data_IF_930210026650
#
_entry.id   IF_930210026650
#
_cell.length_a   1.000
_cell.length_b   1.000
_cell.length_c   1.000
_cell.angle_alpha   90.00
_cell.angle_beta   90.00
_cell.angle_gamma   90.00
#
_symmetry.space_group_name_H-M   'P 1'
#
loop_
_entity.id
_entity.type
_entity.pdbx_description
1 polymer ?
#
# COMPACT_ATOMS: atom_id res chain seq x y z
N UNK A 1 11.45 -17.83 9.48
CA UNK A 1 11.96 -17.20 9.13
C UNK A 1 13.16 -18.11 9.52
N UNK A 2 13.83 -17.89 8.69
CA UNK A 2 15.72 -18.93 8.87
C UNK A 2 16.37 -17.75 8.26
N UNK A 3 17.95 -17.75 8.69
CA UNK A 3 18.74 -17.02 8.52
C UNK A 3 20.33 -18.10 8.37
N UNK A 4 20.43 -18.59 7.05
CA UNK A 4 21.86 -19.64 7.37
C UNK A 4 21.27 -20.72 8.03
N UNK A 5 21.58 -21.22 9.28
CA UNK A 5 21.11 -22.60 9.99
C UNK A 5 20.54 -22.25 10.98
N UNK A 6 20.03 -20.78 11.54
CA UNK A 6 19.10 -20.15 12.44
C UNK A 6 17.89 -20.45 11.91
N UNK A 7 17.15 -20.91 12.59
CA UNK A 7 15.13 -21.15 12.25
C UNK A 7 14.43 -20.03 13.47
N UNK A 8 13.82 -19.17 13.21
CA UNK A 8 13.43 -18.41 13.77
C UNK A 8 11.81 -18.72 13.53
N UNK A 9 10.95 -18.99 14.47
CA UNK A 9 9.79 -18.81 14.38
C UNK A 9 9.15 -18.03 14.60
N UNK A 10 7.81 -17.58 13.60
CA UNK A 10 7.32 -15.84 13.64
C UNK A 10 5.79 -16.12 13.27
N UNK A 11 4.97 -15.39 13.66
CA UNK A 11 3.86 -15.22 12.97
C UNK A 11 3.46 -13.56 12.37
N UNK A 12 2.81 -13.60 11.22
CA UNK A 12 2.68 -12.36 10.27
C UNK A 12 1.33 -12.04 10.74
N UNK A 13 1.28 -10.18 11.64
CA UNK A 13 -0.07 -9.93 11.31
C UNK A 13 0.01 -8.44 10.12
N UNK A 14 -1.61 -8.08 9.39
CA UNK A 14 -1.38 -7.26 8.88
C UNK A 14 -1.23 -5.93 9.52
N UNK A 15 0.00 -4.84 9.04
CA UNK A 15 -0.13 -3.47 9.75
C UNK A 15 -1.39 -2.48 9.44
N UNK A 16 -2.33 -2.97 8.30
CA UNK A 16 -3.49 -1.98 8.47
C UNK A 16 -4.68 -2.54 8.60
N UNK A 17 -5.11 -1.64 9.13
CA UNK A 17 -7.15 -2.55 9.38
C UNK A 17 -8.18 -1.59 8.01
N UNK A 18 -8.44 -2.46 7.60
CA UNK A 18 -9.07 -2.48 6.30
C UNK A 18 -10.90 -2.26 6.41
N UNK A 19 -10.90 -2.17 7.85
CA UNK A 19 -12.37 -2.09 8.05
C UNK A 19 -12.58 -0.96 8.84
N UNK A 20 -12.06 0.30 8.63
CA UNK A 20 -11.74 2.02 8.95
C UNK A 20 -12.30 2.52 7.56
N UNK A 21 -12.26 1.95 6.44
CA UNK A 21 -12.86 2.22 4.82
C UNK A 21 -14.56 2.37 4.73
N UNK A 22 -15.21 3.62 4.22
CA UNK A 22 -16.61 3.53 4.27
C UNK A 22 -16.65 2.71 2.91
N UNK A 23 -17.45 1.46 3.41
CA UNK A 23 -17.77 0.57 2.25
C UNK A 23 -19.28 0.39 1.58
N UNK A 24 -19.62 0.82 0.52
CA UNK A 24 -21.33 0.74 -0.21
C UNK A 24 -21.45 -0.74 -0.44
N UNK A 25 -22.81 -1.41 -0.36
CA UNK A 25 -23.15 -2.70 -0.92
C UNK A 25 -23.96 -2.14 -2.23
N UNK A 26 -23.71 -2.59 -3.51
CA UNK A 26 -24.99 -2.76 -4.58
C UNK A 26 -26.00 -2.73 -4.01
N UNK A 27 -27.37 -2.10 -4.45
CA UNK A 27 -28.49 -2.61 -3.93
C UNK A 27 -29.67 -2.15 -5.47
N UNK A 28 -30.55 -3.09 -5.24
CA UNK A 28 -31.74 -2.99 -6.42
C UNK A 28 -32.21 -1.71 -6.00
N UNK A 29 -32.01 -0.60 -7.09
CA UNK A 29 -32.90 0.66 -7.01
C UNK A 29 -34.24 0.53 -6.63
N UNK A 30 -35.19 -0.16 -7.18
CA UNK A 30 -36.48 -0.31 -6.44
C UNK A 30 -37.21 -0.91 -5.65
N UNK A 31 -36.84 -2.48 -4.95
CA UNK A 31 -36.60 -2.83 -3.75
C UNK A 31 -35.60 -2.68 -2.57
N UNK A 32 -34.54 -1.99 -2.65
CA UNK A 32 -33.50 -1.77 -1.79
C UNK A 32 -32.50 -2.84 -1.48
N UNK A 33 -33.18 -4.01 -1.99
CA UNK A 33 -32.25 -5.38 -1.69
C UNK A 33 -31.00 -5.58 -2.05
N UNK A 34 -30.40 -6.16 -1.27
CA UNK A 34 -28.62 -6.19 -1.93
C UNK A 34 -28.64 -7.45 -3.15
N UNK A 35 -27.80 -6.89 -3.80
CA UNK A 35 -28.17 -7.78 -5.59
C UNK A 35 -26.15 -8.67 -4.69
N UNK A 36 -27.15 -9.65 -5.82
CA UNK A 36 -25.69 -10.98 -5.76
C UNK A 36 -25.19 -11.23 -6.99
N UNK A 37 -24.37 -11.03 -7.60
CA UNK A 37 -23.67 -11.30 -8.85
C UNK A 37 -23.64 -12.87 -9.13
N UNK A 38 -23.69 -13.20 -10.39
CA UNK A 38 -24.06 -14.72 -11.03
C UNK A 38 -22.93 -14.74 -12.07
N UNK A 39 -21.86 -15.88 -12.36
CA UNK A 39 -21.39 -15.57 -13.39
C UNK A 39 -21.95 -16.64 -14.60
N UNK A 40 -22.02 -16.33 -15.11
CA UNK A 40 -22.80 -16.98 -16.97
C UNK A 40 -21.67 -16.77 -17.85
N UNK A 41 -22.01 -18.07 -18.66
CA UNK A 41 -21.92 -18.34 -19.96
C UNK A 41 -21.99 -17.94 -21.55
N UNK A 42 -21.11 -16.76 -21.94
CA UNK A 42 -21.90 -15.79 -22.89
C UNK A 42 -21.95 -17.08 -24.14
N UNK A 43 -20.83 -18.38 -24.54
CA UNK A 43 -20.95 -19.11 -25.14
C UNK A 43 -22.12 -20.27 -25.09
N UNK A 44 -22.28 -20.32 -23.85
CA UNK A 44 -23.58 -21.26 -23.44
C UNK A 44 -25.16 -20.65 -23.18
N UNK A 45 -25.06 -19.66 -23.38
CA UNK A 45 -26.53 -19.05 -23.87
C UNK A 45 -26.90 -18.33 -22.72
N UNK A 46 -26.01 -17.48 -22.08
CA UNK A 46 -25.72 -16.85 -20.97
C UNK A 46 -26.45 -17.66 -19.58
N UNK A 47 -25.93 -19.28 -19.94
CA UNK A 47 -26.16 -20.28 -18.43
C UNK A 47 -25.60 -19.54 -17.58
N UNK A 48 -25.95 -19.42 -16.46
CA UNK A 48 -25.41 -19.58 -15.28
C UNK A 48 -24.38 -21.25 -14.35
N UNK A 49 -23.36 -20.19 -14.29
CA UNK A 49 -22.08 -21.31 -14.23
C UNK A 49 -21.76 -21.61 -12.31
N UNK A 50 -22.30 -22.42 -11.69
CA UNK A 50 -21.58 -22.56 -10.32
C UNK A 50 -20.06 -22.41 -10.49
N UNK A 51 -19.30 -21.71 -9.19
CA UNK A 51 -17.96 -21.42 -9.07
C UNK A 51 -17.31 -23.43 -9.27
N UNK A 52 -18.05 -23.88 -8.53
CA UNK A 52 -17.73 -25.19 -8.63
C UNK A 52 -17.12 -26.12 -9.67
N UNK A 53 -17.36 -25.30 -11.10
CA UNK A 53 -17.60 -25.81 -12.33
C UNK A 53 -16.75 -24.66 -13.33
N UNK A 54 -16.35 -24.00 -12.82
CA UNK A 54 -15.17 -22.82 -13.04
C UNK A 54 -13.42 -23.62 -13.10
N UNK A 55 -12.89 -23.50 -13.91
CA UNK A 55 -11.46 -23.66 -14.08
C UNK A 55 -10.28 -22.90 -14.11
N UNK A 56 -8.77 -22.69 -13.78
CA UNK A 56 -8.49 -21.02 -13.74
C UNK A 56 -7.58 -21.54 -15.35
N UNK A 57 -7.88 -20.48 -16.36
CA UNK A 57 -7.54 -20.57 -17.18
C UNK A 57 -6.17 -19.46 -17.47
N UNK A 58 -4.98 -19.86 -18.03
CA UNK A 58 -3.94 -18.84 -18.68
C UNK A 58 -4.07 -18.57 -20.06
N UNK A 59 -4.13 -17.28 -20.53
CA UNK A 59 -4.45 -17.18 -21.59
C UNK A 59 -2.87 -16.80 -22.15
N UNK A 60 -2.91 -17.51 -23.05
CA UNK A 60 -1.42 -17.67 -23.78
C UNK A 60 -1.06 -16.74 -25.31
N UNK A 61 -2.61 -16.93 -25.60
CA UNK A 61 -2.44 -16.23 -27.03
C UNK A 61 -4.28 -15.90 -26.78
N UNK A 62 -4.35 -14.64 -27.77
CA UNK A 62 -5.89 -13.84 -28.15
C UNK A 62 -6.90 -14.95 -28.17
N UNK A 63 -7.94 -15.41 -26.97
CA UNK A 63 -8.72 -16.11 -27.43
C UNK A 63 -8.13 -17.67 -27.09
N UNK A 64 -6.63 -18.24 -26.52
CA UNK A 64 -6.33 -19.19 -26.42
C UNK A 64 -6.05 -19.48 -24.89
N UNK A 65 -6.79 -20.05 -24.41
CA UNK A 65 -6.15 -20.58 -23.12
C UNK A 65 -5.76 -22.31 -22.64
N UNK A 66 -4.59 -21.87 -21.73
CA UNK A 66 -4.33 -23.66 -21.07
C UNK A 66 -4.94 -23.48 -19.80
N UNK A 67 -5.89 -24.56 -19.37
CA UNK A 67 -6.33 -24.33 -18.38
C UNK A 67 -5.61 -25.04 -16.92
N UNK A 68 -5.80 -25.11 -16.02
CA UNK A 68 -5.29 -25.75 -14.75
C UNK A 68 -6.15 -26.23 -13.85
N UNK A 69 -5.91 -27.63 -13.06
CA UNK A 69 -6.98 -27.70 -12.18
C UNK A 69 -6.42 -27.52 -11.09
N UNK A 70 -7.26 -27.73 -9.62
CA UNK A 70 -6.94 -27.26 -8.53
C UNK A 70 -6.07 -27.76 -7.77
N UNK A 71 -5.45 -28.74 -8.01
CA UNK A 71 -4.36 -30.06 -7.62
C UNK A 71 -3.06 -29.85 -8.39
N UNK A 72 -3.32 -29.55 -9.92
CA UNK A 72 -2.00 -28.82 -10.39
C UNK A 72 -1.49 -27.59 -10.00
N UNK A 73 -2.26 -26.95 -9.13
CA UNK A 73 -2.14 -25.38 -9.10
C UNK A 73 -1.34 -25.55 -7.72
N UNK A 74 -2.02 -26.25 -6.85
CA UNK A 74 -1.74 -26.65 -5.68
C UNK A 74 -0.21 -27.54 -5.43
N UNK A 75 -0.31 -28.11 -5.87
CA UNK A 75 1.16 -28.83 -6.19
C UNK A 75 2.22 -27.77 -6.46
N UNK A 76 2.15 -26.86 -7.28
CA UNK A 76 3.14 -25.95 -7.49
C UNK A 76 3.15 -24.98 -6.18
N UNK A 77 2.44 -24.51 -5.80
CA UNK A 77 1.98 -23.72 -4.13
C UNK A 77 2.52 -24.66 -3.31
N UNK A 78 2.99 -26.31 -3.33
CA UNK A 78 2.75 -26.76 -2.05
C UNK A 78 4.72 -26.73 -2.05
N UNK A 79 5.29 -27.08 -3.32
CA UNK A 79 6.85 -26.75 -3.73
C UNK A 79 7.08 -25.72 -3.35
N UNK A 80 6.66 -24.26 -2.99
CA UNK A 80 6.69 -23.14 -2.55
C UNK A 80 6.91 -23.35 -0.61
N UNK A 81 7.41 -23.53 -0.13
CA UNK A 81 7.59 -23.79 1.56
C UNK A 81 6.65 -22.02 1.72
N UNK A 82 6.48 -22.25 2.91
CA UNK A 82 5.97 -21.07 3.98
C UNK A 82 7.31 -20.53 4.70
N UNK A 83 7.86 -20.32 4.19
CA UNK A 83 9.55 -19.53 4.77
C UNK A 83 9.62 -18.45 4.63
N UNK A 84 10.39 -17.63 5.47
CA UNK A 84 10.81 -16.31 5.16
C UNK A 84 12.13 -16.80 5.33
N UNK A 85 13.27 -16.67 4.16
CA UNK A 85 14.51 -17.09 3.94
C UNK A 85 15.16 -15.52 3.58
N UNK A 86 15.85 -15.50 4.34
CA UNK A 86 16.71 -13.73 4.41
C UNK A 86 18.21 -14.25 3.61
N UNK A 87 18.18 -13.53 2.63
CA UNK A 87 19.55 -13.75 1.71
C UNK A 87 20.50 -12.68 1.86
N UNK A 88 20.48 -11.55 2.28
CA UNK A 88 21.48 -10.31 2.61
C UNK A 88 20.91 -9.30 3.54
N UNK A 89 21.75 -8.49 4.12
CA UNK A 89 21.96 -7.66 4.90
C UNK A 89 22.27 -6.20 3.76
N UNK A 90 21.39 -5.04 4.11
CA UNK A 90 22.00 -4.19 3.29
C UNK A 90 21.15 -2.79 3.99
N UNK A 91 22.46 -1.78 3.98
CA UNK A 91 21.66 0.05 4.34
C UNK A 91 20.24 0.23 3.86
N UNK A 92 19.62 0.50 5.26
CA UNK A 92 18.64 1.07 5.00
C UNK A 92 17.67 1.74 3.46
N UNK A 93 18.69 3.00 3.80
CA UNK A 93 18.65 3.83 2.70
C UNK A 93 18.62 3.74 1.27
N UNK A 94 19.33 2.38 1.20
CA UNK A 94 20.27 2.04 -0.27
C UNK A 94 18.68 1.35 -0.90
N UNK A 95 17.58 1.18 0.37
CA UNK A 95 16.51 0.57 -0.63
C UNK A 95 15.16 1.59 -0.88
N UNK A 96 15.24 2.29 -2.21
CA UNK A 96 13.94 3.30 -2.85
C UNK A 96 12.42 3.42 -2.22
N UNK A 97 11.96 3.65 -1.41
CA UNK A 97 10.82 3.92 -1.13
C UNK A 97 9.67 3.32 -2.52
N UNK A 98 10.26 3.75 -3.39
CA UNK A 98 9.53 3.41 -4.93
C UNK A 98 8.98 2.37 -5.08
N UNK A 99 9.97 1.14 -4.03
CA UNK A 99 9.41 -0.29 -4.45
C UNK A 99 8.20 -1.15 -3.25
N UNK A 100 8.26 -0.40 -1.96
CA UNK A 100 7.33 -0.62 -1.02
C UNK A 100 6.30 -0.77 -1.20
N UNK A 101 5.92 -1.74 -0.86
CA UNK A 101 4.82 -2.42 -0.85
C UNK A 101 3.69 -2.40 0.28
N UNK A 102 2.93 -3.47 0.38
CA UNK A 102 2.12 -4.20 1.84
C UNK A 102 2.93 -3.97 2.82
N UNK A 103 3.08 -4.06 4.15
CA UNK A 103 3.48 -3.87 5.28
C UNK A 103 3.36 -4.83 6.48
N UNK A 104 4.13 -5.63 6.83
CA UNK A 104 2.93 -6.93 7.74
C UNK A 104 4.24 -6.53 9.41
N UNK A 105 3.90 -6.74 10.94
CA UNK A 105 3.84 -6.70 11.60
C UNK A 105 4.30 -8.38 11.89
N UNK A 106 6.28 -8.47 12.66
CA UNK A 106 6.59 -10.07 12.65
C UNK A 106 6.24 -10.03 14.53
N UNK A 107 5.63 -11.16 14.86
CA UNK A 107 6.07 -11.46 15.78
C UNK A 107 6.62 -12.84 16.45
N UNK A 108 7.15 -12.91 17.54
CA UNK A 108 7.88 -14.11 17.77
C UNK A 108 6.83 -15.35 17.69
N UNK A 109 7.24 -16.69 17.59
CA UNK A 109 6.00 -17.54 17.90
C UNK A 109 6.51 -18.27 19.20
N UNK A 110 6.22 -19.14 19.46
CA UNK A 110 6.65 -20.36 20.81
C UNK A 110 8.06 -20.79 20.73
N UNK A 111 9.25 -20.46 21.54
CA UNK A 111 10.59 -20.86 21.33
C UNK A 111 11.10 -20.17 20.00
N UNK A 112 10.74 -18.72 19.92
CA UNK A 112 11.22 -18.27 18.90
C UNK A 112 11.93 -17.09 19.30
N UNK A 113 11.23 -16.39 20.74
CA UNK A 113 11.41 -14.94 21.46
C UNK A 113 12.83 -14.78 21.23
N UNK A 114 14.21 -15.54 22.02
CA UNK A 114 15.80 -15.04 21.93
C UNK A 114 16.17 -15.14 20.70
N UNK A 115 15.41 -15.68 19.83
CA UNK A 115 16.57 -15.47 18.06
C UNK A 115 15.76 -14.64 17.19
N UNK A 116 14.43 -14.16 17.61
CA UNK A 116 13.44 -12.83 17.19
C UNK A 116 14.25 -11.54 17.73
N UNK A 117 14.15 -11.19 19.04
CA UNK A 117 15.12 -10.93 19.71
C UNK A 117 16.49 -9.88 19.26
N UNK A 118 17.52 -11.24 18.74
CA UNK A 118 18.54 -11.47 18.55
C UNK A 118 19.01 -10.91 17.24
N UNK A 119 18.38 -11.21 16.06
CA UNK A 119 18.42 -10.47 15.19
C UNK A 119 17.92 -9.24 15.08
N UNK A 120 16.41 -9.12 15.79
CA UNK A 120 15.76 -7.48 15.93
C UNK A 120 17.10 -6.46 16.43
N UNK A 121 18.00 -6.87 17.38
CA UNK A 121 18.91 -6.86 18.39
C UNK A 121 20.14 -6.15 16.86
N UNK A 122 20.83 -7.29 16.04
CA UNK A 122 21.82 -7.33 15.41
C UNK A 122 21.14 -6.17 13.97
N UNK A 123 20.15 -6.21 13.77
CA UNK A 123 19.80 -5.08 12.33
C UNK A 123 19.93 -3.77 13.33
N UNK A 124 19.44 -3.30 14.42
CA UNK A 124 19.30 -2.07 14.80
C UNK A 124 21.10 -1.55 15.09
N UNK A 125 22.18 -2.94 15.87
CA UNK A 125 23.26 -2.22 16.22
C UNK A 125 24.25 -2.21 14.52
N UNK A 126 23.59 -2.45 13.58
CA UNK A 126 24.51 -2.15 12.29
C UNK A 126 23.63 -1.48 11.09
N UNK A 127 22.84 -0.87 11.75
CA UNK A 127 21.41 -0.01 11.04
C UNK A 127 21.21 -0.50 9.51
N UNK A 128 21.46 -1.83 9.88
CA UNK A 128 20.91 -2.75 8.59
C UNK A 128 19.50 -3.50 7.92
N UNK A 129 19.12 -3.50 7.30
CA UNK A 129 17.68 -4.41 7.41
C UNK A 129 17.92 -5.71 6.35
N UNK A 130 17.22 -6.56 6.37
CA UNK A 130 17.45 -7.88 6.13
C UNK A 130 16.63 -8.03 4.60
N UNK A 131 16.77 -7.99 3.38
CA UNK A 131 16.46 -8.88 2.27
C UNK A 131 16.10 -10.24 2.35
N UNK A 132 14.89 -10.47 2.23
CA UNK A 132 14.29 -11.97 2.41
C UNK A 132 13.55 -12.02 1.05
N UNK A 133 13.03 -13.71 0.85
CA UNK A 133 12.12 -14.16 -0.06
C UNK A 133 11.09 -14.83 1.32
N UNK A 134 10.25 -14.26 0.57
CA UNK A 134 8.56 -15.03 1.17
C UNK A 134 7.44 -15.60 0.56
N UNK A 135 7.56 -16.71 0.56
CA UNK A 135 6.26 -17.65 0.04
C UNK A 135 5.49 -17.68 0.41
N UNK A 136 4.23 -17.07 -0.23
CA UNK A 136 2.84 -17.36 0.55
C UNK A 136 1.58 -16.81 -0.81
N UNK A 137 0.74 -17.56 -0.74
CA UNK A 137 -0.54 -18.17 -1.52
C UNK A 137 0.20 -18.49 -2.90
N UNK A 138 0.57 -19.09 -3.51
CA UNK A 138 1.14 -19.65 -4.52
C UNK A 138 2.57 -18.50 -5.06
N UNK A 139 2.96 -17.39 -4.20
CA UNK A 139 3.83 -16.17 -5.05
C UNK A 139 4.84 -16.62 -4.38
N UNK A 140 6.08 -16.16 -4.72
CA UNK A 140 7.40 -15.80 -4.18
C UNK A 140 7.54 -14.23 -4.08
N UNK A 141 7.92 -13.61 -3.19
CA UNK A 141 7.44 -12.02 -2.53
C UNK A 141 9.03 -11.50 -2.21
N UNK A 142 9.67 -10.63 -2.56
CA UNK A 142 10.80 -10.08 -2.50
C UNK A 142 10.58 -9.36 -1.21
N UNK A 143 10.93 -9.35 0.34
CA UNK A 143 10.47 -8.62 1.48
C UNK A 143 11.69 -8.23 2.18
N UNK A 144 11.67 -6.97 2.76
CA UNK A 144 12.34 -6.30 3.45
C UNK A 144 12.19 -6.71 4.96
N UNK A 145 13.03 -7.13 5.75
CA UNK A 145 12.54 -6.98 7.60
C UNK A 145 13.42 -5.88 8.01
N UNK A 146 12.92 -5.39 8.96
CA UNK A 146 13.85 -3.69 9.68
C UNK A 146 13.22 -4.01 10.83
N UNK A 147 14.02 -3.38 11.60
CA UNK A 147 13.12 -3.23 13.56
C UNK A 147 12.19 -1.68 13.99
N UNK A 148 11.41 -2.33 14.09
CA UNK A 148 10.26 -1.20 14.64
C UNK A 148 9.59 -0.70 16.15
N UNK A 149 9.22 0.18 16.80
CA UNK A 149 9.24 0.43 17.74
C UNK A 149 9.81 -0.18 18.81
N UNK A 150 11.19 0.14 18.93
CA UNK A 150 11.30 -0.45 20.19
C UNK A 150 11.88 -2.27 19.51
N UNK A 151 11.27 -3.01 20.12
CA UNK A 151 11.56 -4.48 20.29
C UNK A 151 10.94 -5.29 18.96
N UNK A 152 10.39 -4.54 18.18
CA UNK A 152 9.52 -4.90 17.39
C UNK A 152 9.98 -5.21 15.93
N UNK A 153 9.75 -5.57 15.11
CA UNK A 153 10.04 -5.70 13.78
C UNK A 153 8.92 -5.77 12.65
N UNK A 154 9.23 -5.38 11.19
CA UNK A 154 8.17 -5.28 10.38
C UNK A 154 8.72 -5.82 8.88
N UNK A 155 7.56 -6.59 8.67
CA UNK A 155 8.22 -7.07 7.32
C UNK A 155 7.70 -6.03 5.89
N UNK A 156 8.22 -5.99 5.38
CA UNK A 156 8.08 -4.68 3.95
C UNK A 156 8.04 -5.38 2.73
N UNK A 157 6.66 -5.92 2.10
CA UNK A 157 6.73 -5.94 0.88
C UNK A 157 7.61 -5.22 -0.29
N UNK A 158 8.27 -5.59 -1.25
CA UNK A 158 8.79 -4.93 -2.38
C UNK A 158 8.47 -5.33 -3.52
N UNK A 159 8.67 -4.63 -4.14
CA UNK A 159 8.44 -4.99 -5.62
C UNK A 159 9.65 -5.26 -6.60
N UNK A 160 9.18 -6.26 -7.58
CA UNK A 160 10.61 -7.02 -8.10
C UNK A 160 10.64 -5.61 -9.33
N UNK A 161 11.98 -5.60 -9.90
CA UNK A 161 12.07 -4.37 -10.69
C UNK A 161 11.39 -4.08 -12.04
N UNK A 162 11.29 -5.67 -12.21
CA UNK A 162 10.11 -5.85 -13.28
C UNK A 162 8.59 -5.31 -13.26
N UNK A 163 8.61 -5.47 -12.46
CA UNK A 163 7.09 -4.23 -12.16
C UNK A 163 7.04 -2.85 -11.61
N UNK A 164 8.21 -2.19 -11.78
CA UNK A 164 8.17 -1.16 -12.22
C UNK A 164 7.95 -0.65 -13.57
N UNK A 165 7.22 0.23 -13.78
CA UNK A 165 7.20 0.99 -14.67
C UNK A 165 8.35 1.72 -15.02
N UNK A 166 9.09 1.97 -16.08
CA UNK A 166 10.58 2.80 -16.61
C UNK A 166 9.83 4.31 -15.98
N UNK A 167 10.93 5.24 -15.07
CA UNK A 167 10.86 6.45 -15.13
C UNK A 167 10.29 7.23 -15.98
N UNK A 168 9.50 8.31 -15.77
CA UNK A 168 9.10 9.44 -17.15
C UNK A 168 9.97 9.85 -17.29
N UNK A 169 10.24 10.04 -18.50
CA UNK A 169 11.32 11.48 -19.30
C UNK A 169 10.70 12.87 -19.12
N UNK A 170 11.37 13.38 -17.84
CA UNK A 170 11.29 14.99 -17.57
C UNK A 170 12.68 15.42 -17.91
N UNK A 171 12.08 16.87 -19.10
CA UNK A 171 12.66 17.46 -19.45
C UNK A 171 13.11 18.58 -18.12
N UNK A 172 14.37 18.83 -18.12
CA UNK A 172 14.58 20.13 -17.23
C UNK A 172 14.65 21.23 -17.41
N UNK A 173 13.91 22.11 -16.63
CA UNK A 173 13.65 23.49 -16.99
C UNK A 173 14.57 24.58 -16.11
N UNK A 174 15.00 25.60 -16.86
CA UNK A 174 16.14 26.34 -16.38
C UNK A 174 15.30 27.15 -15.08
N UNK A 175 15.79 27.19 -13.71
CA UNK A 175 15.19 27.90 -12.50
C UNK A 175 16.12 29.05 -12.20
N UNK A 176 16.04 29.92 -12.22
CA UNK A 176 16.61 31.28 -11.67
C UNK A 176 17.17 31.38 -10.20
N UNK A 177 18.32 31.75 -9.85
CA UNK A 177 18.30 31.68 -8.56
C UNK A 177 17.60 32.43 -7.37
N UNK A 178 17.06 33.26 -7.96
CA UNK A 178 15.83 33.78 -7.21
C UNK A 178 14.65 33.26 -6.75
N UNK A 179 14.15 32.44 -7.91
CA UNK A 179 12.85 31.40 -7.74
C UNK A 179 13.19 30.91 -6.72
N UNK A 180 14.19 29.69 -6.96
CA UNK A 180 15.46 29.16 -6.11
C UNK A 180 15.17 29.21 -4.10
N UNK A 181 15.71 30.49 -4.57
CA UNK A 181 15.68 31.14 -3.26
C UNK A 181 14.75 31.34 -2.58
N UNK A 182 13.66 31.97 -3.33
CA UNK A 182 12.40 31.89 -2.62
C UNK A 182 11.50 30.62 -2.12
N UNK A 183 11.40 29.41 -3.14
CA UNK A 183 10.89 28.00 -2.78
C UNK A 183 11.80 27.52 -1.69
N UNK A 184 12.60 27.18 -1.28
CA UNK A 184 13.49 27.36 -0.65
C UNK A 184 13.27 27.77 0.88
N UNK A 185 12.81 29.48 0.61
CA UNK A 185 12.62 29.69 2.08
C UNK A 185 11.15 29.14 1.85
N UNK A 186 10.30 29.11 1.29
CA UNK A 186 8.91 28.69 1.39
C UNK A 186 8.81 27.13 2.19
N UNK A 187 9.81 26.20 1.90
CA UNK A 187 10.03 24.85 1.98
C UNK A 187 10.88 25.45 3.40
N UNK A 188 11.49 26.27 3.81
CA UNK A 188 12.03 25.97 5.26
C UNK A 188 10.93 26.57 6.31
N UNK A 189 10.25 27.52 5.93
CA UNK A 189 8.98 27.95 6.33
C UNK A 189 7.52 26.93 6.83
N UNK A 190 7.33 25.71 5.86
CA UNK A 190 6.86 24.77 6.33
C UNK A 190 7.12 23.49 6.85
N UNK A 191 8.72 23.49 6.72
CA UNK A 191 9.24 21.99 7.47
C UNK A 191 9.29 21.73 9.12
N UNK A 192 9.13 20.34 8.70
CA UNK A 192 8.98 19.91 10.50
C UNK A 192 10.26 18.91 10.22
N UNK A 193 10.37 18.72 11.56
CA UNK A 193 11.83 17.73 11.89
C UNK A 193 11.00 16.47 11.98
N UNK A 194 9.75 16.31 12.75
CA UNK A 194 9.27 14.98 13.09
C UNK A 194 8.13 14.81 12.01
N UNK A 195 7.83 13.70 11.27
CA UNK A 195 6.34 12.86 10.89
C UNK A 195 5.48 12.77 12.25
N UNK A 196 4.22 13.83 11.67
CA UNK A 196 3.06 12.85 12.54
C UNK A 196 2.22 13.00 11.82
N UNK A 197 1.71 11.25 11.77
CA UNK A 197 0.91 11.03 11.25
C UNK A 197 -0.62 11.15 11.43
N UNK A 198 -0.84 11.71 12.65
CA UNK A 198 -2.19 11.55 13.21
C UNK A 198 -2.84 13.35 13.57
N UNK A 199 -1.75 14.29 12.71
CA UNK A 199 -2.15 15.36 12.17
C UNK A 199 -3.22 15.46 10.52
N UNK A 200 -2.88 14.19 9.86
CA UNK A 200 -3.61 13.54 8.66
C UNK A 200 -4.76 13.30 8.76
N UNK A 201 -5.61 13.77 8.69
CA UNK A 201 -6.76 13.19 8.79
C UNK A 201 -7.47 12.63 7.30
N UNK A 202 -8.50 11.72 7.08
CA UNK A 202 -9.10 11.41 5.73
C UNK A 202 -10.41 12.34 5.86
N UNK A 203 -10.33 13.51 5.22
CA UNK A 203 -11.48 14.44 5.60
C UNK A 203 -12.73 14.12 4.49
N UNK A 204 -12.36 12.96 3.58
CA UNK A 204 -13.42 12.95 2.45
C UNK A 204 -14.14 11.60 3.27
N UNK A 205 -13.64 10.58 3.61
CA UNK A 205 -14.16 10.06 4.64
C UNK A 205 -14.96 10.59 6.08
N UNK A 206 -14.54 11.05 6.70
CA UNK A 206 -15.02 12.55 7.67
C UNK A 206 -16.60 12.81 6.76
N UNK A 207 -16.87 13.44 6.19
CA UNK A 207 -17.74 13.96 4.75
C UNK A 207 -18.67 12.77 4.81
N UNK A 208 -18.33 11.37 4.26
CA UNK A 208 -19.15 10.30 3.74
C UNK A 208 -19.85 9.80 5.24
N UNK A 209 -19.14 9.39 6.40
CA UNK A 209 -19.43 9.09 7.63
C UNK A 209 -20.90 10.19 8.41
N UNK A 210 -20.28 11.67 8.09
CA UNK A 210 -21.84 12.59 8.04
C UNK A 210 -22.99 12.54 7.79
N UNK A 211 -22.55 12.30 6.28
CA UNK A 211 -23.60 12.06 5.63
C UNK A 211 -24.61 10.87 5.67
N UNK A 212 -23.67 9.95 5.90
CA UNK A 212 -24.67 8.31 6.04
C UNK A 212 -24.79 8.86 7.63
N UNK A 213 -24.61 9.57 8.25
CA UNK A 213 -25.37 9.91 10.17
C UNK A 213 -26.58 11.06 9.39
N UNK A 214 -26.76 11.73 9.04
CA UNK A 214 -27.62 12.45 8.29
C UNK A 214 -28.74 11.90 7.64
N UNK A 215 -28.47 10.84 6.82
CA UNK A 215 -29.59 9.73 6.11
C UNK A 215 -30.19 8.75 7.14
N UNK A 216 -29.39 8.28 8.05
CA UNK A 216 -29.83 7.54 9.41
C UNK A 216 -31.11 8.18 10.00
N UNK A 217 -30.90 9.53 10.17
CA UNK A 217 -31.77 9.96 10.99
C UNK A 217 -32.55 11.26 10.11
N UNK A 218 -32.66 10.46 9.10
CA UNK A 218 -34.18 10.85 7.68
C UNK A 218 -33.77 12.35 7.16
N UNK A 219 -32.18 13.47 7.30
CA UNK A 219 -32.12 14.72 6.69
C UNK A 219 -31.77 14.32 5.51
N UNK A 220 -31.74 15.26 4.63
CA UNK A 220 -30.80 14.88 3.17
C UNK A 220 -29.50 15.40 3.17
N UNK A 221 -28.82 14.84 2.39
CA UNK A 221 -27.35 15.24 2.19
C UNK A 221 -27.80 16.44 0.60
N UNK A 222 -27.63 17.66 1.37
CA UNK A 222 -26.77 18.86 0.38
C UNK A 222 -25.10 18.61 -0.29
N UNK A 223 -25.28 18.98 -1.51
CA UNK A 223 -24.03 19.03 -2.32
C UNK A 223 -23.26 20.27 -1.39
N UNK A 224 -21.81 19.57 -0.76
CA UNK A 224 -20.97 20.63 -0.07
C UNK A 224 -20.59 21.54 -1.38
N UNK A 225 -20.68 22.77 -1.40
CA UNK A 225 -20.81 23.76 -2.57
C UNK A 225 -19.10 23.37 -2.45
N UNK A 226 -19.22 23.34 -4.12
CA UNK A 226 -17.92 23.46 -5.02
C UNK A 226 -17.30 24.54 -5.18
N UNK A 227 -15.95 24.71 -3.58
CA UNK A 227 -15.29 25.56 -3.23
C UNK A 227 -14.22 25.45 -3.33
N UNK A 228 -13.17 24.97 -4.89
CA UNK A 228 -11.38 25.78 -4.73
C UNK A 228 -11.70 26.38 -6.33
N UNK A 229 -11.68 27.83 -6.09
CA UNK A 229 -11.52 28.38 -7.49
C UNK A 229 -9.95 27.80 -7.70
N UNK A 230 -9.21 27.20 -9.23
CA UNK A 230 -8.64 26.96 -9.47
C UNK A 230 -7.47 28.21 -9.85
N UNK A 231 -6.85 28.86 -8.60
CA UNK A 231 -5.81 30.32 -9.30
C UNK A 231 -4.77 29.50 -10.48
N UNK A 232 -5.16 30.38 -11.62
CA UNK A 232 -4.23 30.02 -13.10
C UNK A 232 -3.33 31.18 -12.15
N UNK A 233 -2.20 30.21 -11.68
CA UNK A 233 -1.02 30.83 -11.53
C UNK A 233 -0.14 31.57 -12.90
N UNK A 234 -0.59 33.21 -13.38
CA UNK A 234 0.20 33.48 -14.26
C UNK A 234 1.66 33.78 -14.11
N UNK A 235 1.98 33.98 -13.21
CA UNK A 235 3.46 34.21 -12.25
C UNK A 235 3.60 33.22 -11.31
N UNK A 236 5.01 32.94 -11.50
CA UNK A 236 5.33 31.88 -10.13
C UNK A 236 5.76 32.87 -9.02
N UNK A 237 6.86 33.90 -9.24
CA UNK A 237 7.38 35.00 -8.20
C UNK A 237 5.89 35.32 -7.43
N UNK A 238 5.20 36.01 -8.24
CA UNK A 238 3.85 36.44 -7.94
C UNK A 238 3.63 35.46 -6.56
N UNK A 239 3.34 34.00 -7.66
CA UNK A 239 2.31 32.84 -6.66
C UNK A 239 3.21 32.38 -5.26
N UNK A 240 4.62 32.68 -5.43
CA UNK A 240 5.76 32.29 -4.30
C UNK A 240 5.87 33.27 -3.36
N UNK A 241 5.40 34.35 -3.47
CA UNK A 241 5.65 35.84 -2.54
C UNK A 241 4.49 35.67 -1.64
N UNK A 242 3.04 35.96 -2.53
CA UNK A 242 2.00 35.79 -1.94
C UNK A 242 2.38 34.65 -0.99
N UNK A 243 2.38 33.51 -1.01
CA UNK A 243 2.27 32.37 0.00
C UNK A 243 3.15 32.40 0.75
N UNK A 244 4.51 33.31 0.85
CA UNK A 244 5.36 33.56 1.98
C UNK A 244 4.75 34.61 2.66
N UNK A 245 3.67 35.50 2.58
CA UNK A 245 3.07 36.48 3.38
C UNK A 245 1.61 36.19 4.16
N UNK A 246 1.03 35.14 3.18
CA UNK A 246 -0.31 34.79 3.37
C UNK A 246 0.30 34.15 4.94
N UNK A 247 1.47 33.02 4.93
CA UNK A 247 1.75 32.43 5.97
C UNK A 247 2.26 33.00 7.17
N UNK A 248 2.83 34.58 6.96
CA UNK A 248 3.44 35.11 7.77
C UNK A 248 2.22 35.80 8.96
N UNK A 249 0.95 35.99 8.11
CA UNK A 249 0.18 36.55 9.02
C UNK A 249 -0.95 35.54 9.79
N UNK A 250 -0.48 34.59 9.68
CA UNK A 250 -1.07 33.29 10.20
C UNK A 250 -0.20 32.64 11.47
N UNK A 251 0.91 33.15 11.68
CA UNK A 251 1.31 33.23 13.30
C UNK A 251 1.46 34.44 14.17
#
# INVERSE_FOLDING_TARGET
>A
MSFGMVSIPIRTYSSGESSKEVSFNMLHAACKCRVKQRLVCPECSDEEVPRAQTVKGYEFAKGKYVTFTAEELKTMEEETRKAIEIEEFVPLESVDPVYFGSAYYLGPDAGGEKAYQLLGDALRSTGRVALAKWAARGKQHLVMIRPFNGTGMVMQQLRYAEELKPALPIQASEVSESELKLAVKLVNQNSSDEFHPEKYKDEVRNRYLAAIKRKVEGGEVNDPEAGTERTETLDLMAALTASLKKKAEEK
#
